data_IF_265454397967
#
_entry.id   IF_265454397967
#
_cell.length_a   1.000
_cell.length_b   1.000
_cell.length_c   1.000
_cell.angle_alpha   90.00
_cell.angle_beta   90.00
_cell.angle_gamma   90.00
#
_symmetry.space_group_name_H-M   'P 1'
#
loop_
_entity.id
_entity.type
_entity.pdbx_description
1 polymer ?
#
# COMPACT_ATOMS: atom_id res chain seq x y z
N UNK A 1 -93.86 -35.07 -6.88
CA UNK A 1 -94.02 -35.50 -8.79
C UNK A 1 -93.09 -34.73 -9.02
N UNK A 2 -91.68 -35.35 -9.56
CA UNK A 2 -90.69 -35.28 -9.66
C UNK A 2 -89.25 -35.04 -8.16
N UNK A 3 -88.64 -35.71 -7.93
CA UNK A 3 -87.84 -36.76 -8.74
C UNK A 3 -86.86 -36.16 -9.71
N UNK A 4 -85.69 -35.85 -9.39
CA UNK A 4 -83.91 -36.70 -9.82
C UNK A 4 -83.32 -35.88 -9.74
N UNK A 5 -82.33 -36.11 -8.65
CA UNK A 5 -80.47 -37.06 -8.99
C UNK A 5 -79.91 -35.53 -8.57
N UNK A 6 -78.49 -35.40 -8.28
CA UNK A 6 -77.66 -36.55 -7.83
C UNK A 6 -76.59 -36.01 -6.72
N UNK A 7 -76.44 -37.01 -5.62
CA UNK A 7 -75.68 -37.98 -5.09
C UNK A 7 -73.87 -37.08 -5.02
N UNK A 8 -73.59 -37.05 -3.69
CA UNK A 8 -72.41 -37.37 -3.25
C UNK A 8 -71.37 -36.71 -2.98
N UNK A 9 -70.89 -36.86 -1.78
CA UNK A 9 -69.04 -36.29 -1.38
C UNK A 9 -69.21 -35.63 -0.25
N UNK A 10 -68.92 -36.70 1.17
CA UNK A 10 -68.11 -36.35 2.15
C UNK A 10 -67.18 -36.08 2.27
N UNK A 11 -66.74 -34.68 2.92
CA UNK A 11 -65.66 -34.60 4.03
C UNK A 11 -64.36 -34.53 3.08
N UNK A 12 -63.75 -33.35 3.78
CA UNK A 12 -62.31 -32.95 3.54
C UNK A 12 -62.19 -31.73 4.16
N UNK A 13 -62.12 -31.35 5.49
CA UNK A 13 -60.97 -30.55 5.81
C UNK A 13 -59.74 -30.36 5.72
N UNK A 14 -58.83 -29.64 5.16
CA UNK A 14 -57.37 -29.11 5.28
C UNK A 14 -57.30 -28.16 4.36
N UNK A 15 -56.87 -27.16 5.49
CA UNK A 15 -56.53 -25.63 4.88
C UNK A 15 -55.80 -25.40 3.90
N UNK A 16 -56.17 -24.58 3.39
CA UNK A 16 -55.76 -23.65 2.16
C UNK A 16 -54.66 -22.81 2.68
N UNK A 17 -53.57 -22.56 3.14
CA UNK A 17 -52.69 -21.38 3.59
C UNK A 17 -52.90 -20.27 2.94
N UNK A 18 -52.98 -19.16 3.83
CA UNK A 18 -52.71 -17.97 3.36
C UNK A 18 -51.75 -17.89 2.59
N UNK A 19 -51.86 -17.55 1.09
CA UNK A 19 -50.34 -17.16 0.94
C UNK A 19 -50.42 -15.68 1.30
N UNK A 20 -48.88 -15.77 2.02
CA UNK A 20 -47.95 -14.71 2.88
C UNK A 20 -47.99 -13.61 1.04
N UNK A 21 -48.60 -12.70 0.96
CA UNK A 21 -48.37 -11.72 -0.07
C UNK A 21 -47.04 -10.45 0.66
N UNK A 22 -45.97 -11.83 0.61
CA UNK A 22 -44.72 -10.81 0.82
C UNK A 22 -44.80 -9.67 -0.16
N UNK A 23 -44.71 -8.64 -0.08
CA UNK A 23 -44.07 -7.66 -0.98
C UNK A 23 -42.82 -7.39 -0.21
N UNK A 24 -42.05 -8.75 -1.51
CA UNK A 24 -40.68 -8.10 -1.72
C UNK A 24 -40.65 -6.94 -2.47
N UNK A 25 -40.45 -5.93 -1.75
CA UNK A 25 -40.17 -4.35 -1.69
C UNK A 25 -38.14 -5.05 -2.22
N UNK A 26 -38.68 -5.68 -3.55
CA UNK A 26 -37.40 -5.48 -4.79
C UNK A 26 -36.42 -4.46 -4.19
N UNK A 27 -35.43 -4.48 -3.21
CA UNK A 27 -34.20 -3.71 -3.06
C UNK A 27 -33.67 -3.76 -4.53
N UNK A 28 -34.34 -2.27 -5.27
CA UNK A 28 -33.18 -1.99 -6.68
C UNK A 28 -32.13 -1.00 -6.18
N UNK A 29 -31.04 -1.82 -6.34
CA UNK A 29 -29.19 -1.56 -6.11
C UNK A 29 -29.79 -0.25 -6.49
N UNK A 30 -29.03 0.67 -6.18
CA UNK A 30 -29.17 1.85 -6.09
C UNK A 30 -27.55 1.84 -7.12
N UNK A 31 -27.71 2.01 -8.65
CA UNK A 31 -26.59 2.44 -9.36
C UNK A 31 -26.42 3.69 -9.98
N UNK A 32 -24.93 3.86 -10.42
CA UNK A 32 -25.37 5.63 -10.65
C UNK A 32 -25.13 5.55 -12.20
N UNK A 33 -26.24 6.43 -13.30
CA UNK A 33 -25.64 6.74 -13.97
C UNK A 33 -24.73 6.87 -15.07
N UNK A 34 -24.38 6.94 -16.06
CA UNK A 34 -22.89 7.12 -16.83
C UNK A 34 -23.14 8.81 -16.36
N UNK A 35 -21.51 9.25 -16.49
CA UNK A 35 -21.06 10.03 -15.72
C UNK A 35 -21.80 11.22 -16.77
N UNK A 36 -21.87 11.15 -18.55
CA UNK A 36 -22.44 12.06 -19.37
C UNK A 36 -23.83 12.65 -19.11
N UNK A 37 -24.52 11.65 -17.92
CA UNK A 37 -25.61 12.22 -17.35
C UNK A 37 -26.08 12.90 -15.70
N UNK A 38 -24.86 13.35 -15.92
CA UNK A 38 -24.57 14.11 -14.32
C UNK A 38 -24.20 15.00 -14.41
N UNK A 39 -24.56 15.85 -14.45
CA UNK A 39 -24.54 18.17 -14.29
C UNK A 39 -23.24 17.91 -12.88
N UNK A 40 -21.78 18.34 -12.94
CA UNK A 40 -21.17 18.50 -12.16
C UNK A 40 -21.28 20.06 -12.37
N UNK A 41 -20.93 20.61 -11.43
CA UNK A 41 -21.23 22.25 -11.35
C UNK A 41 -19.72 22.55 -11.97
N UNK A 42 -19.49 22.45 -13.32
CA UNK A 42 -18.15 22.76 -14.28
C UNK A 42 -17.70 24.10 -13.49
N UNK A 43 -17.79 25.08 -12.95
CA UNK A 43 -17.55 26.81 -12.66
C UNK A 43 -16.35 26.11 -11.43
N UNK A 44 -17.09 25.30 -10.73
CA UNK A 44 -16.32 24.73 -9.20
C UNK A 44 -15.31 23.69 -9.19
N UNK A 45 -14.70 23.20 -10.72
CA UNK A 45 -14.19 21.93 -10.52
C UNK A 45 -12.98 22.67 -10.26
N UNK A 46 -12.32 23.44 -11.33
CA UNK A 46 -11.18 24.92 -11.55
C UNK A 46 -11.11 25.97 -10.88
N UNK A 47 -11.56 26.20 -9.46
CA UNK A 47 -11.76 26.79 -8.57
C UNK A 47 -11.64 26.22 -7.24
N UNK A 48 -11.89 24.71 -6.79
CA UNK A 48 -12.08 24.28 -6.07
C UNK A 48 -10.92 24.56 -5.14
N UNK A 49 -10.27 25.46 -4.22
CA UNK A 49 -9.62 25.47 -3.20
C UNK A 49 -9.86 24.66 -1.91
N UNK A 50 -9.19 23.68 -2.14
CA UNK A 50 -8.97 22.07 -1.49
C UNK A 50 -7.95 22.19 -0.14
N UNK A 51 -8.43 22.64 0.92
CA UNK A 51 -7.18 22.17 1.87
C UNK A 51 -6.71 20.66 1.40
N UNK A 52 -6.88 20.24 0.91
CA UNK A 52 -6.03 18.69 0.28
C UNK A 52 -6.30 18.43 -1.23
N UNK A 53 -6.62 17.68 -2.04
CA UNK A 53 -6.51 17.14 -2.95
C UNK A 53 -7.84 16.95 -3.43
N UNK A 54 -8.36 17.11 -4.78
CA UNK A 54 -9.51 17.03 -5.84
C UNK A 54 -9.65 15.17 -5.70
N UNK A 55 -10.85 14.89 -5.49
CA UNK A 55 -11.08 13.40 -5.77
C UNK A 55 -12.67 13.25 -6.30
N UNK A 56 -13.31 12.42 -6.43
CA UNK A 56 -14.55 12.17 -7.01
C UNK A 56 -15.88 12.16 -5.62
N UNK A 57 -16.95 12.80 -6.20
CA UNK A 57 -18.31 12.33 -5.53
C UNK A 57 -18.28 10.81 -5.45
N UNK A 58 -19.65 10.75 -5.11
CA UNK A 58 -20.25 9.25 -4.71
C UNK A 58 -20.44 8.33 -6.01
N UNK A 59 -20.68 9.07 -7.38
CA UNK A 59 -21.30 8.29 -8.41
C UNK A 59 -19.83 8.16 -9.43
N UNK A 60 -18.12 8.88 -8.65
CA UNK A 60 -16.96 8.63 -9.02
C UNK A 60 -16.65 9.79 -10.50
N UNK A 61 -17.75 10.67 -10.83
CA UNK A 61 -18.01 11.81 -11.92
C UNK A 61 -17.59 12.95 -11.80
N UNK A 62 -17.91 13.80 -10.38
CA UNK A 62 -17.87 15.17 -10.45
C UNK A 62 -16.63 15.41 -9.52
N UNK A 63 -15.87 16.09 -9.37
CA UNK A 63 -15.11 16.83 -8.77
C UNK A 63 -14.85 17.42 -7.29
N UNK A 64 -14.74 16.46 -6.46
CA UNK A 64 -14.65 17.28 -4.56
C UNK A 64 -13.48 17.27 -4.44
N UNK A 65 -13.85 17.99 -2.92
CA UNK A 65 -12.54 17.91 -2.29
C UNK A 65 -12.07 16.71 -1.28
N UNK A 66 -10.63 16.19 -1.40
CA UNK A 66 -10.78 15.38 -0.83
C UNK A 66 -10.54 15.95 1.08
N UNK A 67 -10.57 14.48 1.94
CA UNK A 67 -10.73 14.73 3.00
C UNK A 67 -9.13 14.73 3.39
N UNK A 68 -8.74 15.64 4.28
CA UNK A 68 -7.61 15.36 5.08
C UNK A 68 -7.47 14.40 6.51
N UNK A 69 -6.12 14.20 6.70
CA UNK A 69 -5.81 13.23 7.81
C UNK A 69 -6.72 14.09 9.23
N UNK A 70 -7.62 12.82 10.09
CA UNK A 70 -8.70 13.49 10.67
C UNK A 70 -9.64 13.39 10.52
N UNK A 71 -10.30 14.34 9.30
CA UNK A 71 -11.10 14.24 8.42
C UNK A 71 -12.12 13.09 8.68
N UNK A 72 -13.36 13.24 9.07
CA UNK A 72 -14.31 12.29 8.79
C UNK A 72 -14.44 11.74 7.21
N UNK A 73 -14.57 10.08 7.03
CA UNK A 73 -14.64 10.07 5.85
C UNK A 73 -15.91 8.59 5.53
N UNK A 74 -15.93 7.88 4.52
CA UNK A 74 -16.68 7.15 4.13
C UNK A 74 -17.88 6.68 3.85
N UNK A 75 -18.46 5.79 5.19
CA UNK A 75 -20.70 6.17 4.60
C UNK A 75 -20.76 5.12 3.75
N UNK A 76 -21.89 5.07 3.79
CA UNK A 76 -22.54 4.11 2.41
C UNK A 76 -22.47 5.12 1.01
N UNK A 77 -21.63 4.31 0.24
CA UNK A 77 -21.01 4.92 -0.81
C UNK A 77 -20.46 6.19 -1.02
N UNK A 78 -19.54 6.47 0.18
CA UNK A 78 -18.35 7.54 0.31
C UNK A 78 -19.31 9.09 0.25
N UNK A 79 -20.70 8.76 1.12
CA UNK A 79 -21.17 9.95 1.08
C UNK A 79 -20.38 10.72 2.06
N UNK A 80 -19.79 10.33 3.50
CA UNK A 80 -18.94 11.35 4.11
C UNK A 80 -18.26 11.66 3.31
N UNK A 81 -16.99 11.39 2.54
CA UNK A 81 -16.37 11.94 1.67
C UNK A 81 -14.97 10.97 1.15
N UNK A 82 -14.27 10.90 0.45
CA UNK A 82 -12.89 10.36 0.20
C UNK A 82 -11.56 10.60 0.99
N UNK A 83 -10.79 9.81 1.75
CA UNK A 83 -9.26 10.86 1.73
C UNK A 83 -8.64 10.75 0.78
N UNK A 84 -7.89 12.02 1.40
CA UNK A 84 -6.60 12.19 0.50
C UNK A 84 -5.39 11.44 -0.63
N UNK A 85 -4.62 11.40 -1.00
CA UNK A 85 -3.48 10.63 -1.68
C UNK A 85 -2.79 10.47 -0.34
N UNK A 86 -2.92 9.06 0.00
CA UNK A 86 -1.66 8.64 0.87
C UNK A 86 -2.75 8.32 1.97
N UNK A 87 -3.57 8.53 2.25
CA UNK A 87 -4.24 8.30 3.30
C UNK A 87 -5.51 7.44 3.28
N UNK A 88 -5.62 6.69 4.21
CA UNK A 88 -6.88 5.88 4.63
C UNK A 88 -8.48 6.20 5.24
N UNK A 89 -9.70 5.13 5.00
CA UNK A 89 -10.82 5.68 5.71
C UNK A 89 -10.51 4.49 7.11
N UNK A 90 -10.06 5.26 8.50
CA UNK A 90 -10.16 4.11 8.93
C UNK A 90 -11.28 3.71 10.31
N UNK A 91 -11.35 3.23 10.93
CA UNK A 91 -12.50 3.61 12.12
C UNK A 91 -11.81 3.58 13.62
N UNK A 92 -12.26 4.94 14.09
CA UNK A 92 -11.59 5.45 15.35
C UNK A 92 -11.37 4.35 16.46
N UNK A 93 -10.05 4.12 16.87
CA UNK A 93 -10.30 2.89 18.17
C UNK A 93 -11.20 3.95 18.79
N UNK A 94 -12.05 2.84 19.68
CA UNK A 94 -12.63 3.06 20.69
C UNK A 94 -12.02 4.03 21.59
N UNK A 95 -12.48 5.06 22.47
CA UNK A 95 -12.54 5.26 23.81
C UNK A 95 -13.48 4.48 24.21
N UNK A 96 -13.55 3.86 25.25
CA UNK A 96 -14.08 2.66 25.86
C UNK A 96 -15.63 3.22 26.01
N UNK A 97 -16.72 2.36 25.29
CA UNK A 97 -17.83 2.90 25.81
C UNK A 97 -19.02 3.15 24.88
N UNK A 98 -19.37 3.11 23.72
CA UNK A 98 -19.80 3.21 23.02
C UNK A 98 -20.70 2.16 22.14
N UNK A 99 -22.08 2.34 21.65
CA UNK A 99 -22.84 1.18 21.01
C UNK A 99 -22.07 1.65 19.45
N UNK A 100 -21.80 0.13 18.93
CA UNK A 100 -21.05 0.09 17.53
C UNK A 100 -22.04 0.79 16.48
N UNK A 101 -23.20 1.39 16.51
CA UNK A 101 -23.54 2.22 15.19
C UNK A 101 -23.52 3.78 15.28
N UNK A 102 -22.17 3.90 15.74
CA UNK A 102 -22.20 5.49 16.08
C UNK A 102 -20.46 5.57 15.74
N UNK A 103 -19.40 4.00 14.88
CA UNK A 103 -18.16 4.32 14.82
C UNK A 103 -17.81 4.88 13.85
N UNK A 104 -17.29 6.42 14.29
CA UNK A 104 -17.11 7.42 13.05
C UNK A 104 -15.27 6.51 12.58
N UNK A 105 -15.28 7.13 11.15
CA UNK A 105 -14.50 7.00 10.35
C UNK A 105 -13.61 8.27 10.20
N UNK A 106 -12.04 7.88 10.40
CA UNK A 106 -11.31 9.37 9.87
C UNK A 106 -10.07 9.01 8.87
N UNK A 107 -9.61 9.85 8.27
CA UNK A 107 -8.85 9.11 7.02
C UNK A 107 -6.97 9.72 7.84
N UNK A 108 -6.60 8.53 7.88
CA UNK A 108 -5.29 8.45 8.35
C UNK A 108 -4.04 7.94 7.60
N UNK A 109 -2.75 8.30 7.93
CA UNK A 109 -1.57 8.07 7.21
C UNK A 109 -1.76 6.48 6.59
N UNK A 110 -1.34 5.77 5.54
CA UNK A 110 -1.01 4.75 5.48
C UNK A 110 0.67 4.76 5.76
N UNK A 111 0.96 5.00 6.79
CA UNK A 111 2.36 4.03 7.06
C UNK A 111 2.35 3.13 8.31
N UNK A 112 1.31 2.10 7.68
CA UNK A 112 2.18 0.93 8.65
C UNK A 112 3.68 1.35 8.57
N UNK A 113 4.27 1.27 9.68
CA UNK A 113 6.15 1.09 9.18
C UNK A 113 5.45 -0.33 9.44
N UNK A 114 6.00 -1.60 8.34
CA UNK A 114 5.89 -3.01 8.79
C UNK A 114 7.04 -2.74 9.56
N UNK A 115 5.99 -3.06 10.69
CA UNK A 115 6.64 -3.58 12.03
C UNK A 115 8.22 -4.17 12.20
N UNK A 116 9.46 -3.04 12.32
CA UNK A 116 10.54 -3.70 11.82
C UNK A 116 11.19 -4.85 12.57
N UNK A 117 10.09 -5.51 13.12
CA UNK A 117 10.40 -6.81 13.93
C UNK A 117 10.14 -7.95 13.03
N UNK A 118 9.40 -7.74 11.91
CA UNK A 118 9.10 -8.95 10.70
C UNK A 118 10.32 -8.93 10.20
N UNK A 119 11.66 -7.69 10.24
CA UNK A 119 12.65 -8.01 9.18
C UNK A 119 13.55 -8.45 10.07
N UNK A 120 13.62 -9.26 10.89
CA UNK A 120 14.88 -10.08 11.15
C UNK A 120 15.64 -11.26 10.62
N UNK A 121 16.94 -11.50 11.26
CA UNK A 121 18.01 -10.34 11.40
C UNK A 121 18.38 -9.12 10.50
N UNK A 122 18.89 -8.62 11.40
CA UNK A 122 19.33 -7.17 9.78
C UNK A 122 21.12 -7.81 9.00
N UNK A 123 20.92 -7.20 8.51
CA UNK A 123 22.41 -7.35 7.31
C UNK A 123 23.19 -6.49 8.48
N UNK A 124 24.16 -6.86 9.28
CA UNK A 124 25.22 -5.99 10.15
C UNK A 124 26.20 -6.54 9.78
N UNK A 125 27.31 -6.15 9.97
CA UNK A 125 28.93 -6.27 9.98
C UNK A 125 29.26 -7.28 10.80
N UNK A 126 28.95 -7.75 11.99
CA UNK A 126 29.29 -8.46 12.74
C UNK A 126 28.06 -10.07 12.88
N UNK A 127 27.15 -9.76 12.30
CA UNK A 127 26.10 -10.80 11.83
C UNK A 127 26.49 -11.93 10.72
N UNK A 128 26.93 -10.90 9.70
CA UNK A 128 27.40 -11.58 8.34
C UNK A 128 28.74 -12.17 8.53
N UNK A 129 29.49 -11.55 9.34
CA UNK A 129 31.19 -12.08 9.61
C UNK A 129 30.59 -13.50 10.31
N UNK A 130 29.88 -13.84 11.13
CA UNK A 130 29.49 -14.66 11.68
C UNK A 130 28.71 -15.82 11.43
N UNK A 131 27.86 -15.31 10.57
CA UNK A 131 27.30 -15.99 9.36
C UNK A 131 26.89 -15.68 8.18
N UNK A 132 28.64 -16.36 7.39
CA UNK A 132 28.43 -16.09 5.85
C UNK A 132 27.50 -15.99 5.24
N UNK A 133 26.26 -17.30 4.90
CA UNK A 133 26.16 -17.46 4.12
C UNK A 133 24.15 -17.68 4.29
N UNK A 134 24.05 -16.82 5.64
CA UNK A 134 22.95 -16.35 6.12
C UNK A 134 21.75 -15.82 5.07
N UNK A 135 20.76 -15.63 5.61
CA UNK A 135 19.85 -14.88 4.83
C UNK A 135 19.54 -13.60 6.03
N UNK A 136 19.46 -12.46 5.81
CA UNK A 136 19.13 -11.18 6.65
C UNK A 136 18.80 -10.26 5.44
N UNK A 137 18.10 -9.25 6.12
CA UNK A 137 17.48 -8.03 5.90
C UNK A 137 18.27 -7.03 5.47
N UNK A 138 18.05 -6.92 3.74
CA UNK A 138 19.24 -5.22 3.43
C UNK A 138 18.66 -4.57 3.54
N UNK A 139 17.40 -4.16 4.40
CA UNK A 139 16.72 -2.86 4.14
C UNK A 139 17.35 -1.37 3.93
N UNK A 140 18.03 -1.20 4.79
CA UNK A 140 19.12 -0.42 5.33
C UNK A 140 20.49 -0.06 4.76
N UNK A 141 21.01 -1.27 4.44
CA UNK A 141 22.17 -1.79 3.54
C UNK A 141 22.46 -2.02 2.41
N UNK A 142 21.38 -1.93 1.69
CA UNK A 142 21.06 -1.93 0.21
C UNK A 142 20.93 -0.81 -0.55
N UNK A 143 21.63 -1.00 -1.69
CA UNK A 143 21.62 0.72 -2.25
C UNK A 143 20.65 0.78 -3.34
N UNK A 144 20.23 -0.56 -3.90
CA UNK A 144 19.02 -0.41 -5.01
C UNK A 144 17.84 -1.18 -4.11
N UNK A 145 16.36 -0.58 -3.68
CA UNK A 145 15.49 -1.49 -3.42
C UNK A 145 14.78 -2.15 -4.52
N UNK A 146 14.22 -3.90 -4.59
CA UNK A 146 13.48 -4.51 -5.22
C UNK A 146 12.27 -4.72 -4.59
N UNK A 147 11.14 -4.08 -5.71
CA UNK A 147 9.91 -3.99 -5.33
C UNK A 147 9.21 -5.17 -4.95
N UNK A 148 10.25 -6.73 -5.42
CA UNK A 148 9.47 -7.80 -5.28
C UNK A 148 10.08 -8.35 -3.92
N UNK A 149 11.17 -7.63 -3.27
CA UNK A 149 11.61 -8.13 -2.10
C UNK A 149 10.80 -7.21 -0.94
N UNK A 150 9.80 -6.18 -0.96
CA UNK A 150 9.30 -5.64 0.08
C UNK A 150 9.95 -4.81 0.85
N UNK A 151 9.20 -4.51 2.28
CA UNK A 151 10.38 -3.61 3.09
C UNK A 151 11.94 -4.24 3.54
N UNK A 152 11.79 -5.58 3.76
CA UNK A 152 13.04 -5.90 4.17
C UNK A 152 14.00 -6.40 2.92
N UNK A 153 13.83 -6.29 2.29
CA UNK A 153 15.02 -6.60 0.85
C UNK A 153 15.85 -7.48 1.59
N UNK A 154 15.42 -8.67 1.54
CA UNK A 154 16.29 -9.98 2.03
C UNK A 154 17.22 -9.94 0.97
N UNK A 155 18.57 -10.68 2.08
CA UNK A 155 19.87 -11.30 0.68
C UNK A 155 20.82 -12.07 1.56
N UNK A 156 21.62 -12.94 0.94
CA UNK A 156 22.28 -13.69 1.61
C UNK A 156 23.84 -12.71 2.57
N UNK A 157 24.04 -12.59 3.47
CA UNK A 157 25.55 -12.20 3.72
C UNK A 157 26.65 -12.24 2.96
N UNK A 158 26.83 -13.43 2.43
CA UNK A 158 27.58 -14.15 0.94
C UNK A 158 27.41 -12.62 -0.10
N UNK A 159 26.52 -11.95 0.08
CA UNK A 159 26.32 -11.06 -1.40
C UNK A 159 26.21 -9.36 -0.50
N UNK A 160 26.82 -9.55 0.74
CA UNK A 160 27.10 -8.20 1.10
C UNK A 160 29.17 -8.04 1.15
N UNK A 161 28.95 -6.61 1.32
CA UNK A 161 30.57 -6.01 0.31
C UNK A 161 30.84 -4.60 2.01
N UNK A 162 31.97 -5.05 2.30
CA UNK A 162 32.19 -3.43 3.27
C UNK A 162 33.06 -2.66 1.79
N UNK A 163 31.98 -1.20 1.62
CA UNK A 163 32.73 -0.25 0.73
C UNK A 163 33.56 0.87 1.54
N UNK A 164 35.10 0.43 1.34
CA UNK A 164 36.18 1.39 2.11
C UNK A 164 35.82 2.42 1.24
N UNK A 165 35.90 4.15 1.88
CA UNK A 165 36.03 5.54 1.40
C UNK A 165 37.90 5.14 0.96
N UNK A 166 37.95 5.41 -0.62
CA UNK A 166 39.28 5.75 -0.84
C UNK A 166 39.70 6.72 -0.56
N UNK A 167 41.26 6.93 -0.59
CA UNK A 167 42.17 7.94 0.28
C UNK A 167 42.34 9.12 -0.36
N UNK A 168 41.30 9.82 -0.96
CA UNK A 168 41.18 11.36 -1.78
C UNK A 168 40.85 12.49 -0.89
N UNK A 169 42.27 13.01 -0.49
CA UNK A 169 42.41 14.04 0.37
C UNK A 169 41.48 15.73 -0.38
N UNK A 170 40.89 14.90 -1.43
CA UNK A 170 40.37 16.46 -2.23
C UNK A 170 39.51 17.08 -1.45
N UNK A 171 39.72 18.19 -1.48
CA UNK A 171 38.17 19.68 -0.98
C UNK A 171 38.09 20.24 -2.01
N UNK A 172 36.59 19.84 -2.17
CA UNK A 172 36.00 20.80 -3.97
C UNK A 172 35.37 21.79 -3.47
N UNK A 173 34.79 22.94 -4.14
CA UNK A 173 33.23 23.49 -3.85
C UNK A 173 32.81 22.59 -5.01
N UNK A 174 31.07 23.02 -4.86
CA UNK A 174 30.43 22.03 -6.06
C UNK A 174 30.42 23.18 -7.21
N UNK A 175 31.19 24.03 -7.21
CA UNK A 175 30.78 24.93 -8.87
C UNK A 175 32.34 24.81 -9.37
N UNK A 176 33.14 24.12 -8.71
CA UNK A 176 34.94 23.66 -9.04
C UNK A 176 34.55 22.12 -9.85
N UNK A 177 34.46 22.73 -11.07
CA UNK A 177 34.45 21.35 -11.89
C UNK A 177 35.84 20.51 -12.50
N UNK A 178 37.08 21.55 -12.47
CA UNK A 178 38.34 20.86 -12.89
C UNK A 178 38.52 20.26 -11.10
N UNK A 179 38.55 20.83 -10.13
CA UNK A 179 38.37 20.09 -8.55
C UNK A 179 38.01 18.55 -8.83
N UNK A 180 36.25 18.45 -8.80
CA UNK A 180 35.89 18.10 -9.15
C UNK A 180 35.89 16.67 -9.79
N UNK A 181 36.63 16.63 -10.97
CA UNK A 181 36.77 15.78 -11.97
C UNK A 181 38.22 15.63 -11.91
N UNK A 182 38.88 16.19 -10.90
CA UNK A 182 40.27 15.70 -10.44
C UNK A 182 40.12 14.42 -9.15
N UNK A 183 38.70 14.88 -8.47
CA UNK A 183 38.69 14.20 -7.48
C UNK A 183 38.17 12.91 -8.00
N UNK A 184 37.29 12.93 -8.79
CA UNK A 184 36.77 11.69 -9.70
C UNK A 184 37.71 10.91 -10.15
N UNK A 185 38.83 11.61 -10.84
CA UNK A 185 39.82 10.37 -11.74
C UNK A 185 40.67 9.90 -10.02
N UNK A 186 40.90 10.09 -9.38
CA UNK A 186 41.61 9.57 -8.42
C UNK A 186 40.86 8.61 -7.32
N UNK A 187 39.09 8.95 -7.36
CA UNK A 187 38.66 7.61 -7.05
C UNK A 187 38.59 6.66 -8.06
N UNK A 188 38.03 6.98 -9.31
CA UNK A 188 38.25 6.00 -10.18
C UNK A 188 39.80 4.85 -10.38
N UNK A 189 40.82 5.56 -10.13
CA UNK A 189 42.06 4.72 -9.63
C UNK A 189 42.14 3.77 -8.77
N UNK A 190 41.88 4.32 -7.95
CA UNK A 190 41.48 3.40 -6.46
C UNK A 190 39.99 2.18 -6.23
N UNK A 191 39.36 2.43 -7.13
CA UNK A 191 38.75 1.46 -7.56
C UNK A 191 38.91 0.10 -8.88
N UNK A 192 39.67 0.74 -9.64
CA UNK A 192 40.09 -0.51 -10.54
C UNK A 192 41.29 -0.93 -9.89
N UNK A 193 42.10 -0.40 -8.94
CA UNK A 193 43.20 -1.50 -8.53
C UNK A 193 42.78 -2.23 -7.20
N UNK A 194 41.73 -2.04 -6.78
CA UNK A 194 41.29 -2.62 -5.61
C UNK A 194 40.06 -3.86 -5.87
N UNK A 195 39.88 -4.61 -7.07
CA UNK A 195 39.00 -5.73 -6.98
C UNK A 195 38.81 -6.37 -5.57
N UNK A 196 38.35 -5.83 -4.52
CA UNK A 196 38.11 -6.19 -3.24
C UNK A 196 36.93 -7.84 -3.11
N UNK A 197 37.42 -8.62 -2.57
CA UNK A 197 36.35 -9.98 -2.93
C UNK A 197 35.51 -9.42 -1.34
N UNK A 198 34.39 -9.92 -1.68
CA UNK A 198 33.41 -10.69 -0.45
C UNK A 198 34.07 -10.68 1.02
N UNK A 199 33.40 -10.25 1.74
CA UNK A 199 34.17 -10.62 3.23
C UNK A 199 35.26 -11.62 3.58
N UNK A 200 36.35 -11.35 3.38
CA UNK A 200 37.18 -12.21 3.48
C UNK A 200 37.67 -11.54 5.43
N UNK A 201 37.96 -12.82 5.86
CA UNK A 201 37.75 -12.70 7.34
C UNK A 201 39.04 -11.73 8.47
N UNK A 202 39.81 -11.46 7.13
CA UNK A 202 41.02 -10.91 7.97
C UNK A 202 40.97 -9.39 7.45
N UNK A 203 41.27 -8.15 7.86
CA UNK A 203 41.70 -6.98 7.92
C UNK A 203 40.85 -6.20 7.50
N UNK A 204 39.77 -5.64 8.13
CA UNK A 204 39.87 -3.81 8.43
C UNK A 204 38.73 -3.21 8.69
N UNK A 205 38.90 -2.75 9.69
CA UNK A 205 37.64 -1.99 10.85
C UNK A 205 36.56 -1.17 10.26
N UNK A 206 37.20 -0.15 9.26
CA UNK A 206 36.66 0.77 8.35
C UNK A 206 35.70 0.57 7.32
N UNK A 207 34.42 0.79 7.24
CA UNK A 207 33.85 0.74 5.72
C UNK A 207 32.60 0.97 5.91
N UNK A 208 31.37 0.97 5.06
CA UNK A 208 29.99 1.02 4.82
C UNK A 208 29.64 -0.47 4.39
N UNK A 209 29.17 -0.90 4.98
CA UNK A 209 28.13 -1.97 4.43
C UNK A 209 27.27 -1.62 3.76
N UNK A 210 27.49 -2.46 2.56
CA UNK A 210 26.47 -2.71 1.30
C UNK A 210 26.22 -4.03 0.85
N UNK A 211 24.89 -4.43 0.75
CA UNK A 211 24.39 -5.57 0.71
C UNK A 211 23.66 -5.30 -1.10
N UNK A 212 23.81 -6.44 -1.74
CA UNK A 212 23.36 -6.39 -3.32
C UNK A 212 21.56 -7.52 -3.18
N UNK A 213 20.90 -7.01 -3.38
CA UNK A 213 19.95 -7.20 -3.56
C UNK A 213 19.59 -8.32 -4.89
N UNK A 214 18.91 -9.37 -4.99
CA UNK A 214 18.60 -10.09 -6.33
C UNK A 214 17.68 -9.31 -7.32
N UNK A 215 17.64 -10.16 -8.54
CA UNK A 215 16.86 -9.39 -9.15
C UNK A 215 15.50 -10.17 -9.24
N UNK A 216 14.40 -9.24 -9.33
CA UNK A 216 12.95 -9.85 -9.63
C UNK A 216 13.25 -11.04 -10.67
N UNK A 217 12.63 -12.03 -10.11
CA UNK A 217 11.79 -12.65 -11.24
C UNK A 217 11.06 -12.52 -12.05
N UNK A 218 11.16 -12.17 -13.14
CA UNK A 218 10.31 -11.73 -14.36
C UNK A 218 9.18 -13.05 -14.59
N UNK A 219 7.94 -12.67 -13.36
CA UNK A 219 7.42 -13.12 -14.18
C UNK A 219 6.58 -12.74 -15.56
N UNK A 220 7.03 -13.29 -16.78
CA UNK A 220 6.05 -13.36 -17.88
C UNK A 220 4.56 -13.67 -17.85
N UNK A 221 4.10 -12.80 -17.51
CA UNK A 221 2.37 -13.07 -17.27
C UNK A 221 2.13 -12.89 -19.20
N UNK A 222 2.35 -14.37 -19.53
CA UNK A 222 1.90 -14.22 -20.63
C UNK A 222 0.53 -14.30 -20.74
N UNK A 223 0.14 -13.29 -21.88
CA UNK A 223 -1.15 -13.00 -22.26
C UNK A 223 -1.14 -12.52 -23.55
#
# INVERSE_FOLDING_TARGET
>A
MWMLLILCGLLGALGSKEAPTGDLHQLQTLHCPPCERIHCSSRRALRLQCKGGVTTGVCGCCPVCARTEGETCGGTWDYLGKCDEGLLCVYQEPDTDGPEAERKRTCKTVIEPLDPESCKPACTRDYCQSNPSAICSARLVSLEKKACQGSCQHTSCSSCLLLRRPSCHHTCASSDSTCLQHFGRCVQNHLGERSLPVCSSDLQTEGTLVCLVPECLHTNSSR
#
